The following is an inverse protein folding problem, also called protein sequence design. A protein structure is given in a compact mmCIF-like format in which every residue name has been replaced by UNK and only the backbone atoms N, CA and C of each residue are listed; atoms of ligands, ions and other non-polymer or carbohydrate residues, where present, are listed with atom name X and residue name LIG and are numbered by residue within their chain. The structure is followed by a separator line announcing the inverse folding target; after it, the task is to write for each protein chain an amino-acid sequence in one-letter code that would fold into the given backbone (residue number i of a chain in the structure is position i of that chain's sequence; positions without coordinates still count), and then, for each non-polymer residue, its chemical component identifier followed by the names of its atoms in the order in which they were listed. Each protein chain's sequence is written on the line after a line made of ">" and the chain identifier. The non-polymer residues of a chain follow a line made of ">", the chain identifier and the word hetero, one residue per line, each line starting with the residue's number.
data_IF_766065731968
#
_entry.id   IF_766065731968
#
_cell.length_a   1.000
_cell.length_b   1.000
_cell.length_c   1.000
_cell.angle_alpha   90.00
_cell.angle_beta   90.00
_cell.angle_gamma   90.00
#
_symmetry.space_group_name_H-M   'P 1'
#
loop_
_entity.id
_entity.type
_entity.pdbx_description
1 polymer ?
#
# COMPACT_ATOMS: atom_id res chain seq x y z
N UNK A 1 13.26 10.30 -6.84
CA UNK A 1 13.52 9.62 -5.56
C UNK A 1 11.93 9.75 -5.52
N UNK A 2 11.16 8.04 -5.79
CA UNK A 2 9.67 8.32 -5.74
C UNK A 2 9.24 7.31 -4.89
N UNK A 3 9.50 8.06 -3.81
CA UNK A 3 8.74 7.27 -2.76
C UNK A 3 7.21 8.10 -2.19
N UNK A 4 6.39 7.33 -2.18
CA UNK A 4 4.87 8.08 -2.28
C UNK A 4 4.68 7.15 -0.66
N UNK A 5 4.50 8.08 0.05
CA UNK A 5 3.33 7.63 1.38
C UNK A 5 1.70 7.79 1.10
N UNK A 6 1.31 6.20 1.22
CA UNK A 6 -0.18 6.50 1.02
C UNK A 6 -1.01 6.16 2.35
N UNK A 7 -1.95 7.08 2.24
CA UNK A 7 -3.03 6.74 3.31
C UNK A 7 -3.83 5.80 3.96
N UNK A 8 -5.11 5.77 2.65
CA UNK A 8 -5.73 4.12 3.07
C UNK A 8 -5.41 2.71 1.68
N UNK A 9 -4.12 3.30 0.89
CA UNK A 9 -4.57 2.51 -0.21
C UNK A 9 -3.81 3.53 -1.30
N UNK A 10 -4.36 2.26 -2.57
CA UNK A 10 -3.67 2.51 -4.10
C UNK A 10 -4.78 1.58 -4.60
N UNK A 11 -4.79 2.04 -5.79
CA UNK A 11 -5.81 1.29 -6.53
C UNK A 11 -5.37 1.62 -8.14
N UNK A 12 -4.90 0.57 -8.74
CA UNK A 12 -5.21 0.44 -10.03
C UNK A 12 -6.41 0.20 -11.10
N UNK A 13 -6.92 1.27 -11.59
CA UNK A 13 -8.24 1.45 -12.95
C UNK A 13 -8.30 0.51 -14.25
N UNK A 14 -8.06 -0.36 -14.81
CA UNK A 14 -8.03 -1.10 -15.55
C UNK A 14 -9.48 -0.95 -16.71
N UNK A 15 -9.96 -1.88 -17.87
CA UNK A 15 -10.90 -1.27 -18.64
C UNK A 15 -11.62 -1.71 -18.54
N UNK A 16 -11.38 -3.62 -17.77
CA UNK A 16 -12.32 -4.56 -17.41
C UNK A 16 -12.06 -4.55 -16.09
N UNK A 17 -11.34 -4.62 -15.37
CA UNK A 17 -10.90 -5.26 -14.11
C UNK A 17 -10.50 -3.78 -13.35
N UNK A 18 -10.86 -3.20 -11.83
CA UNK A 18 -9.95 -2.96 -10.98
C UNK A 18 -9.22 -3.73 -10.22
N UNK A 19 -8.08 -2.76 -9.37
CA UNK A 19 -7.27 -3.40 -8.66
C UNK A 19 -7.10 -2.52 -7.74
N UNK A 20 -7.53 -2.43 -5.97
CA UNK A 20 -7.16 -1.94 -4.87
C UNK A 20 -6.44 -2.85 -4.10
N UNK A 21 -5.47 -2.34 -3.08
CA UNK A 21 -4.97 -2.76 -2.27
C UNK A 21 -4.49 -1.50 -0.77
N UNK A 22 -4.04 -2.36 -0.09
CA UNK A 22 -4.01 -1.22 1.29
C UNK A 22 -3.25 -2.21 2.09
N UNK A 23 -2.40 -1.20 2.50
CA UNK A 23 -0.95 -2.05 3.57
C UNK A 23 -0.68 -1.08 4.65
N UNK A 24 -1.31 -0.86 5.82
CA UNK A 24 -1.69 -0.40 7.37
C UNK A 24 -0.82 -0.49 7.61
N UNK A 25 0.88 -1.38 7.63
CA UNK A 25 1.66 -1.38 8.44
C UNK A 25 2.93 -0.64 7.58
N UNK A 26 2.53 -0.57 6.04
CA UNK A 26 3.72 0.00 5.63
C UNK A 26 3.47 0.98 4.68
N UNK A 27 2.84 1.91 4.99
CA UNK A 27 2.30 3.09 3.96
C UNK A 27 3.15 3.71 3.08
N UNK A 28 4.94 3.26 2.94
CA UNK A 28 5.62 3.83 1.92
C UNK A 28 5.96 3.00 1.00
N UNK A 29 5.02 3.33 -0.23
CA UNK A 29 5.62 2.88 -1.45
C UNK A 29 6.53 3.15 -2.53
N UNK A 30 7.47 2.19 -3.58
CA UNK A 30 8.26 2.62 -4.54
C UNK A 30 7.29 2.35 -5.78
N UNK A 31 7.17 3.37 -6.38
CA UNK A 31 6.85 3.33 -8.13
C UNK A 31 7.68 3.17 -9.26
N UNK A 32 8.00 2.60 -10.23
CA UNK A 32 9.27 2.35 -10.78
C UNK A 32 10.34 1.12 -10.78
N UNK A 33 11.03 1.54 -11.35
CA UNK A 33 12.53 0.26 -11.45
C UNK A 33 13.31 0.48 -10.13
N UNK A 34 13.68 -0.51 -9.38
CA UNK A 34 14.48 -0.49 -8.89
C UNK A 34 16.04 -0.35 -9.33
N UNK A 35 16.48 0.93 -9.46
CA UNK A 35 17.98 1.38 -9.76
C UNK A 35 18.80 1.74 -8.76
N UNK A 36 19.90 1.86 -8.69
CA UNK A 36 21.02 2.32 -7.42
C UNK A 36 21.14 3.74 -7.91
N UNK A 37 21.09 3.94 -8.93
CA UNK A 37 21.24 5.83 -9.63
C UNK A 37 20.02 6.33 -10.03
N UNK A 38 19.10 5.65 -9.94
CA UNK A 38 17.31 6.51 -9.82
C UNK A 38 17.42 8.35 -9.67
N UNK A 39 17.69 9.26 -10.35
CA UNK A 39 17.97 10.20 -10.59
C UNK A 39 16.56 10.24 -11.26
N UNK A 40 15.17 10.33 -11.15
CA UNK A 40 14.05 10.28 -11.85
C UNK A 40 13.71 11.75 -11.11
N UNK A 41 13.77 13.08 -11.71
CA UNK A 41 13.50 14.40 -11.36
C UNK A 41 12.43 14.74 -11.95
N UNK A 42 11.06 13.76 -13.03
CA UNK A 42 10.11 13.91 -13.43
C UNK A 42 8.94 13.09 -13.24
N UNK A 43 7.79 14.00 -12.64
CA UNK A 43 6.69 13.73 -12.95
C UNK A 43 5.98 13.26 -14.39
N UNK A 44 6.23 12.29 -14.74
CA UNK A 44 6.46 11.49 -15.70
C UNK A 44 4.71 10.67 -15.68
N UNK A 45 3.87 11.03 -16.73
CA UNK A 45 2.61 10.11 -16.53
C UNK A 45 2.31 8.59 -16.67
N UNK A 46 3.79 8.41 -17.15
CA UNK A 46 3.91 7.06 -17.33
C UNK A 46 4.73 6.21 -16.88
N UNK A 47 5.19 6.58 -15.38
CA UNK A 47 5.47 5.79 -14.03
C UNK A 47 4.59 5.18 -13.23
N UNK A 48 3.36 6.14 -13.66
CA UNK A 48 2.38 5.09 -13.18
C UNK A 48 1.74 4.46 -13.26
N UNK A 49 2.03 3.75 -14.29
CA UNK A 49 1.94 2.13 -14.59
C UNK A 49 3.21 0.83 -14.85
N UNK A 50 4.16 1.49 -13.83
CA UNK A 50 5.48 1.06 -13.40
C UNK A 50 5.16 -0.24 -12.38
N UNK A 51 6.18 -0.86 -11.97
CA UNK A 51 6.12 -1.95 -10.68
C UNK A 51 5.92 -1.48 -9.62
N UNK A 52 5.04 -1.56 -8.38
CA UNK A 52 5.11 -1.49 -7.51
C UNK A 52 5.94 -2.46 -6.46
N UNK A 53 6.51 -1.55 -5.46
CA UNK A 53 7.17 -2.09 -4.30
C UNK A 53 7.08 -1.45 -3.07
N UNK A 54 6.68 -2.37 -1.73
CA UNK A 54 6.19 -2.30 -0.75
C UNK A 54 7.72 -1.78 0.45
N UNK A 55 8.01 -0.49 0.74
CA UNK A 55 9.25 0.27 1.31
C UNK A 55 8.60 -0.73 2.88
N UNK A 56 8.89 -1.89 3.22
CA UNK A 56 8.59 -2.47 4.80
C UNK A 56 9.33 -1.84 5.94
N UNK A 57 10.82 -1.94 5.46
CA UNK A 57 11.81 -1.36 6.50
C UNK A 57 12.27 -0.21 6.05
N UNK A 58 12.78 0.76 6.87
CA UNK A 58 13.55 1.90 6.92
C UNK A 58 15.07 1.42 6.98
N UNK A 59 15.86 0.67 6.04
CA UNK A 59 17.32 0.72 6.23
C UNK A 59 17.94 1.29 4.96
N UNK A 60 17.36 2.96 4.15
CA UNK A 60 18.29 3.26 3.32
C UNK A 60 19.14 4.27 4.29
N UNK A 61 20.26 4.12 3.54
CA UNK A 61 21.76 4.40 3.98
C UNK A 61 21.75 5.95 4.77
N UNK A 62 20.70 7.05 4.15
CA UNK A 62 20.31 8.06 4.29
C UNK A 62 19.71 8.42 5.51
N UNK A 63 18.91 7.80 6.74
CA UNK A 63 17.46 7.61 7.44
C UNK A 63 18.80 7.04 8.67
N UNK A 64 18.89 7.82 9.60
CA UNK A 64 19.39 7.77 10.94
C UNK A 64 18.59 6.54 11.55
N UNK A 65 18.07 5.30 10.97
CA UNK A 65 17.61 3.72 11.74
C UNK A 65 18.83 2.81 12.06
N UNK A 66 18.46 2.30 13.01
CA UNK A 66 19.41 1.17 13.41
C UNK A 66 19.45 -0.10 12.24
N UNK A 67 20.76 -0.06 11.73
CA UNK A 67 20.93 -0.64 10.71
C UNK A 67 20.55 -2.36 11.00
N UNK A 68 20.40 -2.45 12.11
CA UNK A 68 20.46 -3.56 12.42
C UNK A 68 18.58 -3.99 12.33
N UNK A 69 17.99 -5.15 11.30
CA UNK A 69 16.92 -5.50 11.17
C UNK A 69 16.73 -6.91 11.97
N UNK A 70 17.16 -7.00 13.16
CA UNK A 70 16.90 -8.96 14.37
C UNK A 70 15.23 -8.43 14.61
N UNK A 71 14.63 -9.37 14.26
CA UNK A 71 13.36 -9.80 15.09
C UNK A 71 12.23 -10.65 14.48
N UNK A 72 11.04 -10.49 15.11
CA UNK A 72 10.05 -10.91 13.93
C UNK A 72 8.85 -10.12 13.73
N UNK A 73 8.91 -10.04 12.67
CA UNK A 73 7.97 -8.69 11.48
C UNK A 73 6.93 -9.67 11.15
N UNK A 74 5.73 -8.76 11.43
CA UNK A 74 4.18 -8.99 10.51
C UNK A 74 3.61 -7.76 10.01
N UNK A 75 3.50 -7.76 8.79
CA UNK A 75 2.98 -6.74 7.79
C UNK A 75 1.65 -7.32 7.17
N UNK A 76 0.70 -6.50 7.23
CA UNK A 76 -0.52 -6.93 7.00
C UNK A 76 -0.58 -6.01 5.31
N UNK A 77 -1.24 -6.88 4.29
CA UNK A 77 -1.41 -6.31 3.18
C UNK A 77 -3.18 -6.66 2.56
N UNK A 78 -3.64 -6.30 2.47
CA UNK A 78 -4.97 -6.36 1.72
C UNK A 78 -5.62 -6.14 0.19
N UNK A 79 -6.14 -7.15 -0.28
CA UNK A 79 -5.98 -6.73 -2.23
C UNK A 79 -7.82 -6.88 -2.18
N UNK A 80 -8.02 -6.47 -3.27
CA UNK A 80 -9.28 -6.42 -3.77
C UNK A 80 -9.13 -6.24 -5.22
N UNK A 81 -10.26 -6.96 -6.13
CA UNK A 81 -10.09 -7.36 -7.62
C UNK A 81 -11.91 -7.12 -8.24
N UNK A 82 -12.09 -6.09 -8.77
CA UNK A 82 -13.15 -6.63 -9.43
C UNK A 82 -13.80 -5.37 -10.17
N UNK A 83 -14.52 -5.71 -11.16
CA UNK A 83 -15.34 -4.69 -12.31
C UNK A 83 -15.89 -3.15 -11.63
N UNK A 84 -16.58 -3.26 -10.29
CA UNK A 84 -16.41 -2.04 -9.46
C UNK A 84 -15.50 -1.55 -9.42
N UNK A 85 -14.16 -1.66 -8.87
CA UNK A 85 -13.22 -0.84 -8.79
C UNK A 85 -12.52 -0.03 -10.03
N UNK A 86 -13.23 -0.31 -11.67
CA UNK A 86 -12.32 0.42 -12.11
C UNK A 86 -12.84 2.02 -11.88
N UNK A 87 -14.53 2.32 -11.06
CA UNK A 87 -14.55 3.44 -10.48
C UNK A 87 -13.52 3.49 -9.89
N UNK A 88 -12.27 4.59 -9.84
CA UNK A 88 -11.95 5.72 -8.48
C UNK A 88 -12.19 5.69 -6.99
N UNK A 89 -13.24 6.08 -6.81
CA UNK A 89 -14.12 6.18 -6.16
C UNK A 89 -14.48 5.15 -5.56
N UNK A 90 -14.99 4.30 -5.82
CA UNK A 90 -14.92 2.65 -5.18
C UNK A 90 -14.15 1.85 -5.03
N UNK A 91 -12.97 2.29 -5.51
CA UNK A 91 -11.51 1.71 -5.25
C UNK A 91 -11.30 2.24 -3.73
N UNK A 92 -10.99 3.15 -3.91
CA UNK A 92 -10.28 4.55 -2.74
C UNK A 92 -11.35 4.01 -1.63
N UNK A 93 -12.69 3.82 -1.57
CA UNK A 93 -13.88 3.43 -0.77
C UNK A 93 -13.51 1.81 0.33
N UNK A 94 -12.86 0.77 -1.24
CA UNK A 94 -12.87 -0.34 -0.71
C UNK A 94 -11.13 -0.39 0.13
N UNK A 95 -10.37 0.14 -0.50
CA UNK A 95 -9.26 0.54 1.17
C UNK A 95 -9.51 0.96 2.05
N UNK A 96 -10.65 1.81 2.30
CA UNK A 96 -11.20 2.16 3.38
C UNK A 96 -11.39 1.48 4.44
N UNK A 97 -12.17 0.22 3.45
CA UNK A 97 -12.89 -0.82 4.29
C UNK A 97 -12.01 -1.43 4.69
N UNK A 98 -10.97 -2.12 3.74
CA UNK A 98 -10.03 -2.97 4.05
C UNK A 98 -9.40 -2.65 5.29
N UNK A 99 -9.09 -0.57 5.43
CA UNK A 99 -8.49 -0.43 6.79
C UNK A 99 -9.16 -0.86 8.00
N UNK A 100 -10.68 -0.39 8.05
CA UNK A 100 -11.35 -0.32 9.16
C UNK A 100 -11.68 -1.13 10.44
N UNK A 101 -11.15 -2.73 10.10
CA UNK A 101 -11.45 -3.84 11.03
C UNK A 101 -13.21 -4.49 11.09
N UNK A 102 -12.94 -5.08 11.68
CA UNK A 102 -14.39 -5.32 12.80
C UNK A 102 -14.30 -5.78 13.86
N UNK A 103 -15.28 -5.05 14.45
CA UNK A 103 -15.26 -5.10 15.85
C UNK A 103 -16.39 -5.99 16.46
N UNK A 104 -16.10 -6.87 16.80
CA UNK A 104 -16.43 -7.89 18.05
C UNK A 104 -17.06 -7.80 18.95
N UNK A 105 -18.60 -8.17 19.76
CA UNK A 105 -18.86 -8.07 20.55
C UNK A 105 -19.53 -9.44 21.33
N UNK A 106 -19.02 -10.19 21.98
CA UNK A 106 -19.18 -11.66 22.83
C UNK A 106 -20.82 -10.98 23.71
N UNK A 107 -22.03 -11.06 23.56
CA UNK A 107 -23.08 -10.88 25.29
C UNK A 107 -22.93 -12.82 25.41
N UNK A 108 -23.21 -12.94 26.67
CA UNK A 108 -23.55 -13.63 27.70
C UNK A 108 -25.07 -13.29 28.31
N UNK A 109 -26.16 -14.07 27.90
CA UNK A 109 -27.11 -14.15 28.84
C UNK A 109 -26.89 -14.72 30.18
N UNK A 110 -26.76 -14.70 30.95
CA UNK A 110 -26.47 -15.06 32.49
C UNK A 110 -27.99 -15.34 32.73
N UNK A 111 -28.43 -17.13 33.03
CA UNK A 111 -29.69 -17.24 33.49
C UNK A 111 -29.48 -17.72 34.80
#
# INVERSE_FOLDING_TARGET
>A
MDFYSIQDGMSFSGKKIGVAFSCPDTPMIWLGALSANHTVYENQPDHNRQQLYSWVMNNYWDTNFKASLGGFYEFNYHFSSGPELISPQKAIQCCKQMNSGAVVFRSSSQK
#
